data_IF_861005379284
#
_entry.id   IF_861005379284
#
_cell.length_a   1.000
_cell.length_b   1.000
_cell.length_c   1.000
_cell.angle_alpha   90.00
_cell.angle_beta   90.00
_cell.angle_gamma   90.00
#
_symmetry.space_group_name_H-M   'P 1'
#
loop_
_entity.id
_entity.type
_entity.pdbx_description
1 polymer ?
#
# COMPACT_ATOMS: atom_id res chain seq x y z
N UNK A 1 -10.63 -12.26 -9.37
CA UNK A 1 -9.00 -12.04 -8.98
C UNK A 1 -8.75 -11.16 -8.76
N UNK A 2 -8.59 -10.54 -7.70
CA UNK A 2 -8.23 -9.02 -7.28
C UNK A 2 -7.31 -8.70 -6.13
N UNK A 3 -6.56 -7.69 -6.11
CA UNK A 3 -5.47 -7.40 -5.29
C UNK A 3 -5.80 -7.30 -4.09
N UNK A 4 -5.32 -7.94 -3.04
CA UNK A 4 -5.93 -8.50 -1.43
C UNK A 4 -5.06 -7.34 -0.79
N UNK A 5 -3.86 -7.35 -0.77
CA UNK A 5 -2.35 -6.41 -0.51
C UNK A 5 -1.10 -6.57 -1.17
N UNK A 6 -0.56 -5.52 -0.73
CA UNK A 6 0.60 -5.00 -1.13
C UNK A 6 1.70 -4.36 -0.68
N UNK A 7 2.86 -4.38 -0.37
CA UNK A 7 4.07 -4.15 0.59
C UNK A 7 4.71 -3.29 -0.11
N UNK A 8 5.00 -2.08 -0.30
CA UNK A 8 5.76 -1.76 -1.42
C UNK A 8 7.01 -0.96 -0.09
N UNK A 9 8.22 -1.16 -0.75
CA UNK A 9 9.34 0.09 -0.30
C UNK A 9 9.30 1.34 -1.00
N UNK A 10 8.66 2.23 -0.23
CA UNK A 10 8.89 3.42 -1.14
C UNK A 10 10.22 4.48 -0.16
N UNK A 11 10.59 5.05 -1.37
CA UNK A 11 11.67 6.61 -0.84
C UNK A 11 11.23 7.55 -0.84
N UNK A 12 11.12 8.07 0.06
CA UNK A 12 10.77 9.81 0.60
C UNK A 12 11.76 10.26 0.75
N UNK A 13 12.30 12.21 0.52
CA UNK A 13 12.57 12.55 0.70
C UNK A 13 12.28 13.26 2.61
N UNK A 14 13.21 13.43 2.67
CA UNK A 14 12.64 13.84 4.53
C UNK A 14 11.76 15.00 4.65
N UNK A 15 11.80 16.05 3.80
CA UNK A 15 11.57 16.92 3.45
C UNK A 15 10.34 16.90 2.72
N UNK A 16 9.00 17.26 3.61
CA UNK A 16 7.74 16.94 2.45
C UNK A 16 6.72 16.70 3.46
N UNK A 17 5.38 15.52 2.98
CA UNK A 17 4.68 15.38 3.20
C UNK A 17 5.00 14.48 4.60
N UNK A 18 3.87 14.69 5.31
CA UNK A 18 4.34 13.71 6.67
C UNK A 18 3.47 12.56 6.57
N UNK A 19 3.98 11.10 7.07
CA UNK A 19 3.30 10.18 7.01
C UNK A 19 1.74 9.46 7.52
N UNK A 20 1.26 10.98 8.25
CA UNK A 20 -0.01 10.73 8.24
C UNK A 20 -0.62 11.17 6.86
N UNK A 21 -0.01 11.86 6.07
CA UNK A 21 -1.51 12.65 4.93
C UNK A 21 -0.92 11.71 3.95
N UNK A 22 0.10 10.63 4.15
CA UNK A 22 0.58 9.98 2.63
C UNK A 22 -0.17 8.97 2.94
N UNK A 23 -0.43 8.30 4.53
CA UNK A 23 -1.76 7.28 4.72
C UNK A 23 -3.09 7.34 4.48
N UNK A 24 -3.25 8.78 5.04
CA UNK A 24 -4.70 8.86 4.21
C UNK A 24 -4.88 9.41 2.64
N UNK A 25 -4.12 9.68 2.36
CA UNK A 25 -3.91 9.99 1.07
C UNK A 25 -4.05 8.40 -0.14
N UNK A 26 -3.99 7.57 0.65
CA UNK A 26 -3.02 6.23 -0.22
C UNK A 26 -5.12 5.17 0.21
N UNK A 27 -5.42 5.59 1.25
CA UNK A 27 -7.01 5.41 1.76
C UNK A 27 -7.88 5.85 0.99
N UNK A 28 -7.59 7.08 -0.14
CA UNK A 28 -8.71 7.39 -1.13
C UNK A 28 -8.72 6.35 -2.74
N UNK A 29 -7.53 5.42 -2.48
CA UNK A 29 -7.52 4.56 -3.55
C UNK A 29 -8.75 3.35 -3.83
N UNK A 30 -9.36 3.44 -4.64
CA UNK A 30 -9.97 2.42 -4.87
C UNK A 30 -9.57 1.22 -4.53
N UNK A 31 -10.51 0.18 -4.11
CA UNK A 31 -10.61 -1.00 -3.02
C UNK A 31 -9.18 -0.78 -2.18
N UNK A 32 -8.93 0.02 -1.36
CA UNK A 32 -7.99 -0.26 -0.07
C UNK A 32 -8.94 0.22 0.85
N UNK A 33 -8.56 -0.76 1.56
CA UNK A 33 -9.79 -0.82 2.94
C UNK A 33 -8.69 -0.38 4.24
N UNK A 34 -7.55 -0.75 3.94
CA UNK A 34 -6.60 -0.29 4.92
C UNK A 34 -5.10 0.23 4.82
N UNK A 35 -4.41 1.20 5.65
CA UNK A 35 -3.10 0.97 5.24
C UNK A 35 -1.82 1.11 6.15
N UNK A 36 -1.02 0.72 6.10
CA UNK A 36 -0.37 0.81 7.15
C UNK A 36 1.13 1.58 6.81
N UNK A 37 1.87 2.23 7.55
CA UNK A 37 3.01 2.81 7.05
C UNK A 37 3.96 2.89 7.98
N UNK A 38 5.22 2.12 7.96
CA UNK A 38 5.99 2.04 8.75
C UNK A 38 7.25 2.27 8.55
N UNK A 39 8.22 3.75 9.53
CA UNK A 39 9.81 3.76 8.74
C UNK A 39 10.64 2.88 9.04
N UNK A 40 11.21 2.36 8.06
CA UNK A 40 11.97 1.82 7.88
C UNK A 40 13.59 2.08 8.47
N UNK A 41 14.10 3.13 7.69
CA UNK A 41 15.41 3.75 7.66
C UNK A 41 15.12 5.28 7.68
N UNK A 42 16.07 6.13 8.00
CA UNK A 42 16.04 7.26 8.06
C UNK A 42 17.09 7.66 7.92
N UNK A 43 18.26 8.34 6.82
CA UNK A 43 18.75 8.63 6.10
C UNK A 43 19.13 10.26 6.39
N UNK A 44 20.47 11.07 5.37
CA UNK A 44 20.38 12.26 5.75
C UNK A 44 19.85 13.46 5.23
N UNK A 45 19.01 13.17 3.89
CA UNK A 45 18.33 13.32 3.42
C UNK A 45 16.97 12.26 2.49
N UNK A 46 16.82 11.38 2.74
CA UNK A 46 15.76 10.18 2.67
C UNK A 46 15.11 9.83 3.40
N UNK A 47 13.65 9.40 3.29
CA UNK A 47 13.00 7.96 4.38
C UNK A 47 12.92 6.94 3.40
N UNK A 48 13.45 5.92 4.24
CA UNK A 48 12.52 5.01 3.73
C UNK A 48 11.56 4.15 4.12
N UNK A 49 9.93 3.64 3.87
CA UNK A 49 8.51 3.79 3.74
C UNK A 49 8.55 2.41 3.47
N UNK A 50 8.27 1.50 4.64
CA UNK A 50 7.71 0.24 4.01
C UNK A 50 5.96 0.59 4.05
N UNK A 51 5.55 0.79 2.94
CA UNK A 51 4.07 0.95 2.88
C UNK A 51 2.94 -0.42 2.39
N UNK A 52 2.45 -1.17 3.77
CA UNK A 52 1.37 -1.80 3.38
C UNK A 52 -0.02 -1.26 3.10
N UNK A 53 -0.62 -1.82 2.04
CA UNK A 53 -2.00 -1.83 1.83
C UNK A 53 -2.88 -3.16 1.49
N UNK A 54 -3.94 -2.72 2.30
CA UNK A 54 -4.96 -4.21 2.42
C UNK A 54 -6.47 -3.64 1.66
N UNK A 55 -6.82 -4.63 1.15
CA UNK A 55 -7.71 -4.14 0.43
C UNK A 55 -8.75 -5.03 -0.42
N UNK A 56 -10.35 -4.53 -0.93
CA UNK A 56 -10.40 -5.96 -2.14
C UNK A 56 -10.60 -5.02 -3.31
N UNK A 57 -9.68 -5.66 -4.37
CA UNK A 57 -9.67 -5.78 -5.97
C UNK A 57 -8.80 -3.94 -5.74
N UNK A 58 -7.66 -4.12 -5.22
CA UNK A 58 -6.71 -2.85 -4.88
C UNK A 58 -6.27 -2.21 -6.34
N UNK A 59 -6.60 -0.79 -6.90
CA UNK A 59 -5.65 -0.48 -7.87
C UNK A 59 -4.48 0.33 -7.86
N UNK A 60 -4.00 -0.44 -7.94
CA UNK A 60 -2.21 -0.35 -8.29
C UNK A 60 -1.91 0.93 -8.51
N UNK A 61 -2.35 1.71 -10.13
CA UNK A 61 -1.81 2.52 -10.60
C UNK A 61 -2.53 3.26 -9.88
N UNK A 62 -3.48 3.51 -9.61
CA UNK A 62 -3.92 4.83 -8.67
C UNK A 62 -3.11 5.00 -7.53
N UNK A 63 -2.41 3.49 -6.77
CA UNK A 63 -1.72 3.74 -5.57
C UNK A 63 -0.42 4.55 -6.29
N UNK A 64 0.14 4.06 -7.15
CA UNK A 64 1.54 4.53 -7.79
C UNK A 64 1.10 6.53 -7.89
N UNK A 65 0.40 6.46 -8.56
CA UNK A 65 -0.19 7.83 -9.23
C UNK A 65 -0.16 8.97 -8.29
N UNK A 66 -0.52 8.32 -6.91
CA UNK A 66 -1.24 9.08 -5.74
C UNK A 66 0.58 8.98 -5.07
N UNK A 67 1.16 8.12 -4.96
CA UNK A 67 2.47 8.25 -4.48
C UNK A 67 3.83 9.12 -5.08
N UNK A 68 3.47 9.15 -6.51
CA UNK A 68 4.07 9.86 -7.53
C UNK A 68 4.11 11.44 -7.65
N UNK A 69 2.85 11.59 -6.98
CA UNK A 69 2.20 12.99 -6.51
C UNK A 69 2.70 13.65 -5.65
N UNK A 70 2.81 12.89 -4.41
CA UNK A 70 3.57 13.37 -3.37
C UNK A 70 5.19 12.89 -3.26
N UNK A 71 5.84 13.13 -4.51
CA UNK A 71 7.47 12.55 -4.70
C UNK A 71 7.65 11.79 -3.63
N UNK A 72 7.21 10.58 -3.30
CA UNK A 72 7.29 9.37 -2.84
C UNK A 72 7.65 8.41 -4.29
N UNK A 73 9.04 7.91 -4.05
CA UNK A 73 8.88 6.85 -4.83
C UNK A 73 9.13 5.45 -4.49
N UNK A 74 8.48 4.39 -5.40
CA UNK A 74 8.30 3.15 -5.16
C UNK A 74 9.56 2.38 -5.51
N UNK A 75 10.67 1.78 -4.54
CA UNK A 75 11.50 1.01 -4.91
C UNK A 75 11.71 -0.28 -5.38
N UNK A 76 10.97 -0.97 -4.82
CA UNK A 76 10.56 -2.00 -5.00
C UNK A 76 9.15 -2.54 -4.45
N UNK A 77 8.72 -3.81 -4.79
CA UNK A 77 7.29 -4.32 -3.93
C UNK A 77 7.95 -5.67 -3.54
N UNK A 78 7.88 -5.54 -1.90
CA UNK A 78 8.36 -6.98 -0.93
C UNK A 78 6.86 -7.90 -1.31
N UNK A 79 5.77 -7.73 -1.29
CA UNK A 79 4.97 -8.80 -1.38
C UNK A 79 3.59 -8.47 -2.03
N UNK A 80 3.04 -9.02 -2.81
CA UNK A 80 1.43 -9.35 -3.52
C UNK A 80 0.82 -10.38 -3.15
N UNK A 81 -0.55 -10.22 -2.81
CA UNK A 81 -1.04 -11.18 -2.46
C UNK A 81 -2.33 -11.00 -3.05
N UNK A 82 -2.34 -11.87 -3.92
CA UNK A 82 -3.68 -11.77 -5.28
C UNK A 82 -4.77 -12.97 -4.72
N UNK A 83 -5.74 -12.78 -4.95
CA UNK A 83 -7.20 -13.79 -4.50
C UNK A 83 -7.74 -13.60 -5.42
N UNK A 84 -7.64 -15.25 -6.41
CA UNK A 84 -8.29 -16.21 -7.22
C UNK A 84 -10.33 -16.15 -6.40
N UNK A 85 -10.80 -15.35 -6.79
CA UNK A 85 -12.37 -16.12 -6.09
C UNK A 85 -12.92 -17.28 -6.88
N UNK A 86 -12.94 -18.42 -5.88
CA UNK A 86 -13.55 -19.28 -5.71
C UNK A 86 -14.00 -19.81 -4.58
N UNK A 87 -14.62 -19.35 -3.82
CA UNK A 87 -15.25 -19.45 -2.73
C UNK A 87 -16.57 -20.20 -2.61
N UNK A 88 -16.47 -21.68 -2.57
CA UNK A 88 -17.85 -22.51 -2.27
C UNK A 88 -17.35 -23.36 -1.03
N UNK A 89 -17.47 -22.78 -0.39
CA UNK A 89 -17.32 -23.74 0.90
C UNK A 89 -19.01 -23.47 2.01
N UNK A 90 -19.98 -23.68 1.96
CA UNK A 90 -20.62 -24.39 2.64
C UNK A 90 -20.49 -25.54 3.23
N UNK A 91 -20.00 -25.01 4.65
CA UNK A 91 -20.05 -26.26 5.64
C UNK A 91 -20.54 -25.66 6.57
N UNK A 92 -22.17 -25.80 6.31
CA UNK A 92 -23.08 -25.99 7.98
C UNK A 92 -22.17 -27.38 8.75
N UNK A 93 -22.36 -27.26 9.46
CA UNK A 93 -22.37 -28.31 10.71
C UNK A 93 -22.72 -27.38 11.60
N UNK A 94 -23.07 -27.65 12.86
CA UNK A 94 -24.28 -28.27 13.71
C UNK A 94 -24.54 -28.04 14.62
#
# INVERSE_FOLDING_TARGET
MGLKKVVLDVLKPIKGYSLVTLAQNLTKVDGVKRVSVVVNEIDVETVTLNVTVEGDDIDFDGLRSSLEGMGAVIHSVDEVIVESEEISSSEEEG
#
